data_IF_143517756115
#
_entry.id   IF_143517756115
#
_cell.length_a   1.000
_cell.length_b   1.000
_cell.length_c   1.000
_cell.angle_alpha   90.00
_cell.angle_beta   90.00
_cell.angle_gamma   90.00
#
_symmetry.space_group_name_H-M   'P 1'
#
loop_
_entity.id
_entity.type
_entity.pdbx_description
1 polymer ?
#
# COMPACT_ATOMS: atom_id res chain seq x y z
N UNK A 1 -1.74 3.45 82.10
CA UNK A 1 -2.46 4.39 80.99
C UNK A 1 -1.77 4.39 79.27
N UNK A 2 -1.04 3.38 78.92
CA UNK A 2 0.54 3.35 78.30
C UNK A 2 -0.25 2.29 77.17
N UNK A 3 -0.99 1.73 77.34
CA UNK A 3 -1.28 0.71 76.09
C UNK A 3 -2.48 1.55 74.92
N UNK A 4 -3.29 2.51 75.36
CA UNK A 4 -3.80 3.60 74.69
C UNK A 4 -3.45 4.22 73.70
N UNK A 5 -2.16 4.57 73.86
CA UNK A 5 -1.39 5.42 73.21
C UNK A 5 -1.08 4.73 72.15
N UNK A 6 0.00 4.00 72.18
CA UNK A 6 0.65 2.29 71.46
C UNK A 6 -0.55 2.24 70.29
N UNK A 7 -1.55 1.83 70.03
CA UNK A 7 -2.79 1.64 69.49
C UNK A 7 -3.29 2.76 68.87
N UNK A 8 -3.39 3.89 69.14
CA UNK A 8 -3.64 5.14 68.33
C UNK A 8 -2.56 5.60 67.44
N UNK A 9 -1.44 5.87 67.67
CA UNK A 9 -0.07 5.80 66.66
C UNK A 9 -0.48 4.51 65.73
N UNK A 10 -0.39 3.59 65.69
CA UNK A 10 -0.93 2.23 64.48
C UNK A 10 -1.79 2.35 63.60
N UNK A 11 -2.87 2.88 64.82
CA UNK A 11 -4.07 3.25 63.65
C UNK A 11 -3.80 4.57 62.64
N UNK A 12 -2.92 5.79 63.24
CA UNK A 12 -2.16 6.72 62.38
C UNK A 12 -1.52 6.52 61.03
N UNK A 13 -0.46 5.99 61.84
CA UNK A 13 0.25 5.53 60.86
C UNK A 13 -0.12 4.59 59.64
N UNK A 14 -0.99 3.30 59.51
CA UNK A 14 -2.01 2.89 58.51
C UNK A 14 -2.87 3.76 58.18
N UNK A 15 -3.65 4.72 58.52
CA UNK A 15 -4.69 5.54 57.81
C UNK A 15 -3.58 6.70 56.96
N UNK A 16 -2.29 7.43 57.83
CA UNK A 16 -1.22 7.73 56.49
C UNK A 16 -0.86 7.06 55.36
N UNK A 17 -0.29 5.99 55.81
CA UNK A 17 -0.47 5.02 54.59
C UNK A 17 -1.37 4.66 53.57
N UNK A 18 -2.11 4.47 53.74
CA UNK A 18 -3.45 4.13 53.22
C UNK A 18 -3.52 5.59 52.08
N UNK A 19 -3.72 6.57 52.90
CA UNK A 19 -3.75 7.95 52.06
C UNK A 19 -2.47 8.37 51.33
N UNK A 20 -0.94 8.04 51.57
CA UNK A 20 0.14 8.35 50.96
C UNK A 20 -0.22 6.82 49.80
N UNK A 21 -0.43 5.59 49.94
CA UNK A 21 -0.99 4.52 48.44
C UNK A 21 -2.37 5.57 47.48
N UNK A 22 -3.67 6.00 48.29
CA UNK A 22 -3.98 6.73 47.43
C UNK A 22 -4.10 7.88 46.51
N UNK A 23 -2.74 8.90 47.26
CA UNK A 23 -1.96 9.98 46.83
C UNK A 23 -1.08 9.34 45.56
N UNK A 24 -0.15 8.17 45.71
CA UNK A 24 0.68 8.23 44.53
C UNK A 24 -0.43 7.19 43.56
N UNK A 25 -1.60 7.06 43.74
CA UNK A 25 -2.29 6.24 42.72
C UNK A 25 -2.75 6.83 41.79
N UNK A 26 -3.45 8.33 42.32
CA UNK A 26 -3.84 9.36 41.48
C UNK A 26 -2.49 10.23 40.70
N UNK A 27 -1.35 10.34 41.33
CA UNK A 27 -0.11 10.72 40.64
C UNK A 27 0.02 10.02 39.76
N UNK A 28 -0.23 8.58 39.32
CA UNK A 28 0.31 7.83 38.39
C UNK A 28 -0.78 7.87 37.57
N UNK A 29 -1.68 7.82 37.76
CA UNK A 29 -2.95 7.78 36.86
C UNK A 29 -2.97 9.16 36.12
N UNK A 30 -2.61 10.48 37.12
CA UNK A 30 -2.37 11.91 36.13
C UNK A 30 -1.68 11.93 35.19
N UNK A 31 -0.28 11.18 35.53
CA UNK A 31 0.44 11.68 34.60
C UNK A 31 0.63 10.65 33.31
N UNK A 32 0.25 9.60 33.49
CA UNK A 32 -0.89 8.49 32.56
C UNK A 32 -1.86 9.21 31.70
N UNK A 33 -2.20 9.48 31.95
CA UNK A 33 -3.63 10.51 31.54
C UNK A 33 -2.74 11.52 30.50
N UNK A 34 -1.89 11.89 31.63
CA UNK A 34 -1.65 13.00 30.65
C UNK A 34 -0.69 12.82 29.20
N UNK A 35 0.41 12.14 29.89
CA UNK A 35 0.86 11.18 28.29
C UNK A 35 -0.19 10.83 27.40
N UNK A 36 -0.45 10.20 27.77
CA UNK A 36 -1.97 9.61 26.63
C UNK A 36 -2.74 10.83 26.13
N UNK A 37 -2.68 11.59 26.79
CA UNK A 37 -3.65 13.06 26.03
C UNK A 37 -2.86 13.58 25.17
N UNK A 38 -1.11 13.76 25.46
CA UNK A 38 0.02 14.34 24.58
C UNK A 38 0.03 13.52 23.20
N UNK A 39 0.01 11.91 23.31
CA UNK A 39 -0.10 10.88 22.11
C UNK A 39 -1.28 11.48 21.35
N UNK A 40 -2.10 11.82 22.26
CA UNK A 40 -3.60 11.68 21.34
C UNK A 40 -3.41 12.65 20.44
N UNK A 41 -2.96 13.61 21.07
CA UNK A 41 -3.12 15.31 20.07
C UNK A 41 -2.08 15.48 19.14
N UNK A 42 -0.57 14.44 19.55
CA UNK A 42 0.11 14.21 18.19
C UNK A 42 0.10 13.36 17.43
N UNK A 43 -0.74 12.09 17.75
CA UNK A 43 -1.67 11.54 16.37
C UNK A 43 -2.70 12.23 15.79
N UNK A 44 -3.43 13.05 16.04
CA UNK A 44 -4.10 13.94 15.51
C UNK A 44 -3.41 14.98 14.53
N UNK A 45 -2.54 15.18 14.82
CA UNK A 45 -1.55 15.97 13.81
C UNK A 45 -1.23 15.52 12.64
N UNK A 46 -0.69 14.32 12.87
CA UNK A 46 0.19 13.29 12.03
C UNK A 46 -1.04 13.54 11.15
N UNK A 47 -1.98 12.81 11.26
CA UNK A 47 -3.32 12.44 10.45
C UNK A 47 -3.83 14.06 9.82
N UNK A 48 -3.73 14.92 10.61
CA UNK A 48 -4.11 16.17 9.84
C UNK A 48 -3.06 16.01 8.47
N UNK A 49 -2.00 16.33 8.86
CA UNK A 49 -0.53 16.40 7.86
C UNK A 49 -0.71 15.52 6.71
N UNK A 50 -0.91 14.36 6.87
CA UNK A 50 -1.55 13.17 6.07
C UNK A 50 -2.53 13.74 5.05
N UNK A 51 -3.87 13.77 5.68
CA UNK A 51 -4.97 14.58 4.68
C UNK A 51 -4.34 15.50 3.81
N UNK A 52 -4.01 16.59 4.76
CA UNK A 52 -3.43 17.77 3.72
C UNK A 52 -2.60 17.10 2.74
N UNK A 53 -1.51 16.24 3.05
CA UNK A 53 -0.35 16.05 2.05
C UNK A 53 -1.05 15.35 0.58
N UNK A 54 -2.02 14.71 0.87
CA UNK A 54 -2.98 13.86 0.14
C UNK A 54 -4.06 14.84 -0.59
N UNK A 55 -4.36 15.98 -0.24
CA UNK A 55 -5.28 16.71 -0.84
C UNK A 55 -4.27 17.62 -1.89
N UNK A 56 -2.59 18.06 -1.40
CA UNK A 56 -1.89 19.05 -2.38
C UNK A 56 -1.09 17.87 -3.51
N UNK A 57 -1.21 16.71 -2.89
CA UNK A 57 -0.56 15.79 -4.13
C UNK A 57 -1.83 15.34 -5.06
N UNK A 58 -3.07 15.40 -4.88
CA UNK A 58 -4.08 15.49 -5.82
C UNK A 58 -4.12 16.79 -6.58
N UNK A 59 -3.57 17.60 -5.97
CA UNK A 59 -3.80 19.14 -6.77
C UNK A 59 -2.36 18.68 -7.91
N UNK A 60 -1.32 18.62 -7.19
CA UNK A 60 -0.01 18.13 -7.96
C UNK A 60 -0.25 17.09 -9.06
N UNK A 61 -1.34 16.23 -9.14
CA UNK A 61 -1.18 15.29 -10.11
C UNK A 61 -2.63 15.43 -10.77
N UNK A 62 -2.99 16.65 -10.59
CA UNK A 62 -3.60 17.12 -11.76
C UNK A 62 -3.63 18.49 -12.45
N UNK A 63 -2.39 19.41 -11.67
CA UNK A 63 -1.73 20.25 -12.26
C UNK A 63 -1.15 19.80 -13.58
N UNK A 64 -1.49 20.46 -14.66
CA UNK A 64 -0.81 20.45 -15.96
C UNK A 64 0.70 21.07 -16.23
N UNK A 65 1.13 21.72 -15.84
CA UNK A 65 2.09 22.37 -15.87
C UNK A 65 3.33 22.33 -14.90
N UNK A 66 2.64 22.03 -13.52
CA UNK A 66 3.66 21.02 -12.70
C UNK A 66 3.20 19.69 -11.50
N UNK A 67 2.67 18.89 -12.89
CA UNK A 67 2.50 17.39 -13.13
C UNK A 67 3.20 16.64 -12.15
N UNK A 68 2.70 16.05 -10.97
CA UNK A 68 4.12 15.08 -10.64
C UNK A 68 3.84 13.76 -11.42
N UNK A 69 4.73 13.40 -11.62
CA UNK A 69 4.63 11.62 -12.27
C UNK A 69 5.05 10.81 -11.28
N UNK A 70 3.57 9.89 -11.45
CA UNK A 70 3.50 8.97 -9.99
C UNK A 70 3.42 7.32 -10.57
N UNK A 71 5.28 7.74 -10.79
CA UNK A 71 6.01 6.30 -10.64
C UNK A 71 6.65 6.11 -9.82
N UNK A 72 5.92 6.36 -8.59
CA UNK A 72 6.21 5.63 -7.14
C UNK A 72 7.92 6.65 -6.64
N UNK A 73 8.00 7.84 -7.18
CA UNK A 73 9.51 8.38 -6.48
C UNK A 73 8.90 9.37 -5.54
N UNK A 74 9.89 9.99 -4.76
CA UNK A 74 9.88 10.12 -3.92
C UNK A 74 9.65 12.29 -4.12
N UNK A 75 8.04 12.36 -3.09
CA UNK A 75 8.29 13.71 -2.81
C UNK A 75 8.52 14.23 -1.65
N UNK A 76 8.96 15.47 -0.86
CA UNK A 76 9.15 15.59 0.29
C UNK A 76 8.26 17.00 0.79
N UNK A 77 7.53 17.35 1.94
CA UNK A 77 6.73 18.44 2.13
C UNK A 77 6.74 18.40 3.41
N UNK A 78 5.69 19.57 3.91
CA UNK A 78 5.74 19.94 5.49
C UNK A 78 4.63 20.79 5.31
N UNK A 79 3.67 20.37 6.41
CA UNK A 79 2.68 20.73 7.47
C UNK A 79 2.96 21.17 8.59
N UNK A 80 3.25 22.31 8.64
CA UNK A 80 3.55 22.73 9.97
C UNK A 80 4.81 22.14 10.86
N UNK A 81 4.68 21.86 12.02
CA UNK A 81 5.93 20.89 12.29
C UNK A 81 6.18 19.65 11.71
N UNK A 82 5.62 18.81 11.01
CA UNK A 82 5.82 17.69 10.65
C UNK A 82 5.78 17.52 9.09
N UNK A 83 7.29 16.65 8.89
CA UNK A 83 7.62 16.53 7.91
C UNK A 83 7.01 15.18 7.00
N UNK A 84 7.01 15.54 5.74
CA UNK A 84 5.88 14.15 4.87
C UNK A 84 7.04 13.84 3.62
N UNK A 85 7.28 12.83 3.49
CA UNK A 85 7.42 12.19 2.75
C UNK A 85 6.19 10.95 1.74
N UNK A 86 6.07 11.58 0.37
CA UNK A 86 5.50 11.16 -0.17
C UNK A 86 5.34 10.47 -1.70
N UNK A 87 4.96 9.25 -1.75
CA UNK A 87 5.31 8.74 -3.02
C UNK A 87 4.16 8.78 -3.46
N UNK A 88 3.76 9.01 -4.81
CA UNK A 88 2.30 8.05 -5.83
C UNK A 88 2.58 7.61 -6.96
N UNK A 89 1.89 6.93 -6.77
CA UNK A 89 2.05 5.64 -8.23
C UNK A 89 0.55 5.80 -8.70
N UNK A 90 0.58 5.71 -10.20
CA UNK A 90 -0.77 5.17 -10.59
C UNK A 90 -1.21 4.13 -10.55
N UNK A 91 -2.71 4.16 -10.52
CA UNK A 91 -3.35 2.52 -9.62
C UNK A 91 -2.87 1.93 -11.51
N UNK A 92 -2.99 2.11 -12.61
CA UNK A 92 -2.47 1.45 -13.94
C UNK A 92 -0.86 1.27 -14.12
N UNK A 93 -0.39 1.51 -13.26
CA UNK A 93 1.08 1.22 -13.10
C UNK A 93 1.30 -0.01 -12.54
N UNK A 94 0.46 -0.70 -11.94
CA UNK A 94 0.22 -2.17 -11.83
C UNK A 94 -0.54 -3.11 -12.15
N UNK A 95 -0.52 -4.30 -12.10
CA UNK A 95 -1.24 -5.05 -12.67
C UNK A 95 -2.95 -5.41 -11.83
N UNK A 96 -3.41 -5.35 -12.85
CA UNK A 96 -4.75 -5.58 -12.70
C UNK A 96 -5.23 -7.06 -12.06
N UNK A 97 -5.74 -7.19 -11.32
CA UNK A 97 -5.98 -9.16 -10.49
C UNK A 97 -7.29 -9.14 -11.65
N UNK A 98 -8.57 -8.19 -11.83
CA UNK A 98 -9.52 -8.58 -12.73
C UNK A 98 -9.50 -8.35 -13.87
N UNK A 99 -9.02 -7.55 -14.80
CA UNK A 99 -9.02 -7.14 -16.19
C UNK A 99 -7.97 -7.24 -16.92
N UNK A 100 -6.58 -7.56 -15.97
CA UNK A 100 -4.90 -7.69 -17.08
C UNK A 100 -4.81 -8.95 -17.27
N UNK A 101 -4.07 -8.89 -18.39
CA UNK A 101 -3.80 -10.14 -19.03
C UNK A 101 -3.15 -11.34 -18.51
N UNK A 102 -3.50 -12.53 -18.45
CA UNK A 102 -2.84 -14.19 -17.79
C UNK A 102 -1.43 -13.98 -18.24
N UNK A 103 -0.66 -13.44 -19.09
CA UNK A 103 0.58 -13.89 -19.94
C UNK A 103 1.39 -12.62 -19.64
N UNK A 104 1.21 -11.43 -19.40
CA UNK A 104 1.26 -10.27 -18.34
C UNK A 104 2.51 -10.69 -17.01
N UNK A 105 0.76 -11.36 -16.38
CA UNK A 105 0.89 -12.01 -14.82
C UNK A 105 2.09 -13.26 -14.83
N UNK A 106 1.94 -13.72 -15.81
CA UNK A 106 3.02 -15.04 -15.86
C UNK A 106 4.55 -14.71 -15.67
N UNK A 107 4.49 -13.86 -16.64
CA UNK A 107 5.58 -12.88 -17.10
C UNK A 107 6.30 -12.18 -15.91
N UNK A 108 5.58 -11.63 -15.07
CA UNK A 108 5.63 -10.80 -13.94
C UNK A 108 6.15 -11.55 -12.83
N UNK A 109 5.83 -12.71 -12.79
CA UNK A 109 5.70 -13.55 -11.67
C UNK A 109 7.23 -14.59 -12.03
N UNK A 110 7.60 -14.55 -13.16
CA UNK A 110 9.13 -14.95 -13.68
C UNK A 110 10.02 -14.06 -13.70
N UNK A 111 10.05 -12.63 -13.59
CA UNK A 111 10.46 -11.63 -13.05
C UNK A 111 10.62 -11.63 -11.75
N UNK A 112 9.86 -12.28 -11.01
CA UNK A 112 10.17 -12.44 -9.14
C UNK A 112 10.60 -13.33 -9.09
N UNK A 113 11.43 -14.29 -9.66
CA UNK A 113 11.70 -15.47 -9.62
C UNK A 113 11.26 -16.61 -9.45
N UNK A 114 9.75 -16.48 -9.60
CA UNK A 114 8.72 -18.20 -10.08
C UNK A 114 9.42 -18.84 -11.33
N UNK A 115 9.38 -20.05 -10.99
CA UNK A 115 9.40 -20.66 -12.05
C UNK A 115 8.78 -20.56 -13.22
N UNK A 116 8.70 -20.93 -14.68
CA UNK A 116 7.75 -20.85 -15.20
C UNK A 116 6.47 -21.69 -15.62
N UNK A 117 6.56 -22.66 -15.38
CA UNK A 117 5.31 -23.23 -14.46
C UNK A 117 4.45 -23.18 -13.54
N UNK A 118 5.31 -22.30 -12.56
CA UNK A 118 4.67 -22.14 -11.36
C UNK A 118 3.88 -20.86 -11.35
N UNK A 119 4.72 -19.70 -12.34
CA UNK A 119 3.62 -18.76 -13.30
C UNK A 119 2.90 -18.55 -13.83
N UNK A 120 2.61 -19.39 -14.73
CA UNK A 120 1.70 -19.90 -15.39
C UNK A 120 0.63 -21.06 -14.99
N UNK A 121 0.59 -21.57 -14.19
CA UNK A 121 -0.22 -22.11 -12.81
C UNK A 121 -1.29 -21.43 -11.85
N UNK A 122 -0.45 -19.98 -11.39
CA UNK A 122 -1.15 -18.86 -10.79
C UNK A 122 -2.07 -18.07 -11.69
N UNK A 123 -1.28 -18.08 -13.08
CA UNK A 123 -1.62 -17.36 -13.87
C UNK A 123 -3.04 -17.95 -14.30
N UNK A 124 -3.46 -19.09 -14.52
CA UNK A 124 -4.56 -19.43 -15.21
C UNK A 124 -5.45 -19.96 -14.30
N UNK A 125 -4.73 -19.99 -13.00
CA UNK A 125 -5.84 -20.48 -11.60
C UNK A 125 -6.34 -18.94 -11.34
N UNK A 126 -5.94 -17.63 -11.41
CA UNK A 126 -6.62 -16.36 -11.40
C UNK A 126 -7.93 -16.16 -12.69
N UNK A 127 -7.55 -16.72 -13.81
CA UNK A 127 -8.12 -16.76 -15.05
C UNK A 127 -9.76 -17.24 -14.18
N UNK A 128 -9.67 -18.74 -13.92
CA UNK A 128 -10.77 -19.73 -13.18
C UNK A 128 -11.19 -18.92 -12.02
N UNK A 129 -10.39 -17.94 -10.97
CA UNK A 129 -10.84 -17.19 -9.93
C UNK A 129 -11.85 -16.19 -10.23
N UNK A 130 -11.46 -15.68 -10.98
CA UNK A 130 -12.45 -14.19 -11.40
C UNK A 130 -13.62 -14.39 -12.49
N UNK A 131 -13.72 -15.90 -13.11
CA UNK A 131 -14.33 -16.36 -13.96
C UNK A 131 -15.84 -16.86 -13.04
N UNK A 132 -16.98 -16.77 -13.49
CA UNK A 132 -18.19 -17.44 -12.77
C UNK A 132 -18.60 -19.26 -12.94
N UNK A 133 -17.78 -19.62 -13.82
CA UNK A 133 -18.18 -20.94 -14.30
C UNK A 133 -17.41 -22.07 -13.07
N UNK A 134 -17.36 -23.59 -13.25
CA UNK A 134 -16.44 -24.26 -12.99
C UNK A 134 -15.41 -25.29 -13.53
N UNK A 135 -15.38 -24.37 -15.02
CA UNK A 135 -14.74 -24.76 -16.06
C UNK A 135 -13.04 -24.84 -16.07
N UNK A 136 -12.61 -25.50 -15.73
CA UNK A 136 -10.71 -25.37 -15.59
C UNK A 136 -10.27 -24.81 -17.25
N UNK A 137 -9.85 -23.72 -17.24
CA UNK A 137 -8.67 -23.39 -18.07
C UNK A 137 -8.00 -23.75 -18.24
N UNK A 138 -7.09 -23.39 -19.55
CA UNK A 138 -5.38 -23.07 -19.69
C UNK A 138 -4.29 -23.75 -18.18
N UNK A 139 -3.80 -24.07 -17.68
CA UNK A 139 -3.14 -24.34 -16.78
C UNK A 139 -4.39 -23.98 -15.56
N UNK A 140 -5.08 -23.66 -15.53
CA UNK A 140 -6.71 -22.86 -14.68
C UNK A 140 -6.37 -23.88 -13.52
N UNK A 141 -6.84 -23.69 -12.41
CA UNK A 141 -7.45 -24.84 -11.30
C UNK A 141 -8.68 -24.14 -10.96
N UNK A 142 -9.25 -25.52 -10.20
CA UNK A 142 -11.64 -25.15 -10.06
C UNK A 142 -11.19 -25.86 -8.67
N UNK A 143 -12.63 -25.99 -8.50
CA UNK A 143 -12.90 -26.19 -6.61
C UNK A 143 -12.62 -27.81 -6.77
N UNK A 144 -12.10 -28.51 -7.75
CA UNK A 144 -11.37 -29.76 -7.00
C UNK A 144 -9.92 -29.73 -6.90
N UNK A 145 -9.10 -28.64 -7.70
CA UNK A 145 -7.95 -28.55 -7.58
C UNK A 145 -7.45 -27.98 -6.29
N UNK A 146 -8.26 -26.48 -6.01
CA UNK A 146 -8.29 -26.27 -4.61
C UNK A 146 -8.35 -26.78 -3.26
N UNK A 147 -9.45 -28.26 -3.57
CA UNK A 147 -9.84 -28.97 -2.19
C UNK A 147 -8.39 -30.05 -1.97
N UNK A 148 -7.80 -30.27 -2.75
CA UNK A 148 -6.53 -31.58 -3.35
C UNK A 148 -5.79 -30.57 -2.67
N UNK A 149 -5.61 -29.12 -2.65
CA UNK A 149 -4.81 -28.61 -2.24
C UNK A 149 -4.94 -27.91 -0.51
N UNK A 150 -6.06 -28.25 0.03
CA UNK A 150 -6.57 -27.91 1.36
C UNK A 150 -6.39 -26.38 1.27
N UNK A 151 -7.29 -26.43 0.52
CA UNK A 151 -7.77 -24.39 0.04
C UNK A 151 -9.28 -24.41 -0.37
N UNK A 152 -9.48 -22.99 0.28
CA UNK A 152 -10.97 -22.47 0.52
C UNK A 152 -11.22 -22.77 -1.50
N UNK A 153 -12.29 -22.71 -1.94
CA UNK A 153 -12.61 -22.61 -3.61
C UNK A 153 -12.25 -21.84 -4.32
N UNK A 154 -11.97 -21.30 -5.25
CA UNK A 154 -12.04 -20.15 -6.06
C UNK A 154 -12.84 -19.08 -5.76
N UNK A 155 -13.18 -17.91 -5.87
CA UNK A 155 -14.12 -17.04 -5.62
C UNK A 155 -14.97 -16.87 -6.91
N UNK A 156 -14.85 -17.41 -7.93
CA UNK A 156 -15.93 -17.17 -9.13
C UNK A 156 -16.68 -16.16 -8.97
N UNK A 157 -15.86 -15.11 -9.00
CA UNK A 157 -15.85 -13.69 -9.02
C UNK A 157 -14.71 -12.69 -9.18
N UNK A 158 -14.93 -11.51 -9.92
CA UNK A 158 -13.79 -10.81 -9.28
C UNK A 158 -13.51 -10.62 -8.00
N UNK A 159 -11.97 -10.19 -7.91
CA UNK A 159 -11.49 -10.18 -6.77
C UNK A 159 -12.18 -8.69 -6.10
N UNK A 160 -11.85 -8.57 -4.77
CA UNK A 160 -12.47 -7.72 -3.60
C UNK A 160 -11.29 -7.11 -3.13
N UNK A 161 -10.47 -7.76 -3.28
CA UNK A 161 -9.40 -7.18 -2.38
C UNK A 161 -7.98 -7.77 -3.11
N UNK A 162 -6.92 -7.48 -3.04
CA UNK A 162 -5.23 -8.15 -3.84
C UNK A 162 -4.88 -9.23 -2.32
N UNK A 163 -5.70 -9.14 -1.47
CA UNK A 163 -4.88 -9.99 -0.27
C UNK A 163 -5.63 -11.33 -0.64
N UNK A 164 -7.11 -11.34 -2.00
CA UNK A 164 -7.18 -12.83 -1.96
C UNK A 164 -6.61 -13.37 -2.91
N UNK A 165 -5.91 -12.93 -3.59
CA UNK A 165 -4.23 -13.13 -4.20
C UNK A 165 -3.47 -14.23 -3.49
N UNK A 166 -3.42 -14.25 -2.05
CA UNK A 166 -2.84 -15.16 -1.09
C UNK A 166 -3.57 -16.58 -1.07
N UNK A 167 -5.08 -16.73 -1.72
CA UNK A 167 -5.76 -17.97 -1.65
C UNK A 167 -5.86 -18.49 -2.87
N UNK A 168 -5.15 -17.76 -3.79
CA UNK A 168 -4.84 -18.56 -4.99
C UNK A 168 -4.19 -19.73 -5.14
N UNK A 169 -4.44 -20.58 -5.68
CA UNK A 169 -3.72 -21.81 -6.08
C UNK A 169 -2.47 -21.86 -6.67
N UNK A 170 -1.02 -22.41 -5.71
CA UNK A 170 0.02 -21.72 -6.40
C UNK A 170 0.77 -20.59 -5.42
N UNK A 171 -0.04 -20.07 -4.67
CA UNK A 171 0.57 -18.90 -4.45
C UNK A 171 0.76 -18.89 -2.84
N UNK A 172 2.37 -18.81 -2.71
CA UNK A 172 2.49 -19.20 -1.06
C UNK A 172 3.13 -17.68 -0.50
N UNK A 173 3.58 -17.74 0.46
CA UNK A 173 3.81 -16.97 1.72
C UNK A 173 5.03 -15.82 0.73
N UNK A 174 6.01 -16.16 0.33
CA UNK A 174 7.19 -15.86 -0.25
C UNK A 174 6.39 -14.80 -1.83
N UNK A 175 5.71 -15.70 -3.06
CA UNK A 175 5.27 -15.34 -4.24
C UNK A 175 4.24 -13.99 -3.73
N UNK A 176 3.47 -14.33 -2.77
CA UNK A 176 2.61 -13.22 -2.11
C UNK A 176 3.13 -11.71 -2.10
N UNK A 177 4.55 -11.73 -0.90
CA UNK A 177 5.09 -11.23 -0.56
C UNK A 177 5.38 -10.34 -1.78
N UNK A 178 6.57 -11.00 -2.67
CA UNK A 178 6.96 -10.45 -3.68
C UNK A 178 5.81 -9.89 -5.02
N UNK A 179 5.06 -10.27 -5.01
CA UNK A 179 3.80 -9.81 -6.09
C UNK A 179 3.06 -8.80 -5.86
N UNK A 180 2.44 -8.99 -4.25
CA UNK A 180 1.49 -8.01 -3.90
C UNK A 180 1.91 -6.51 -4.09
N UNK A 181 2.97 -5.96 -3.87
CA UNK A 181 3.35 -4.58 -4.45
C UNK A 181 3.10 -4.71 -6.40
N UNK A 182 2.91 -4.90 -6.94
CA UNK A 182 2.97 -4.80 -8.46
C UNK A 182 1.20 -5.46 -8.78
N UNK A 183 0.45 -5.85 -7.59
CA UNK A 183 -0.71 -5.53 -8.29
C UNK A 183 -1.80 -4.93 -7.61
N UNK A 184 -3.05 -4.84 -8.66
CA UNK A 184 -4.37 -3.78 -7.88
C UNK A 184 -4.99 -4.45 -8.62
N UNK A 185 -6.33 -3.92 -8.07
CA UNK A 185 -7.80 -4.31 -8.20
C UNK A 185 -8.43 -2.81 -9.09
N UNK A 186 -7.46 -1.89 -9.26
CA UNK A 186 -7.92 0.03 -9.67
C UNK A 186 -7.32 0.20 -11.15
N UNK A 187 -6.89 -0.59 -11.90
CA UNK A 187 -5.81 -0.69 -12.77
C UNK A 187 -6.49 -0.60 -14.35
N UNK A 188 -6.48 -1.23 -15.25
CA UNK A 188 -6.82 -1.91 -16.60
C UNK A 188 -6.26 -2.85 -16.82
N UNK A 189 -7.04 -3.02 -18.32
CA UNK A 189 -6.58 -4.44 -18.87
C UNK A 189 -4.70 -4.38 -19.77
N UNK A 190 -4.38 -3.03 -19.62
CA UNK A 190 -3.03 -2.76 -20.31
C UNK A 190 -2.33 -1.96 -19.08
N UNK A 191 -1.14 -2.56 -18.89
CA UNK A 191 0.22 -1.87 -17.67
C UNK A 191 0.31 -0.72 -18.27
N UNK A 192 0.57 0.76 -17.57
CA UNK A 192 0.45 1.77 -17.95
C UNK A 192 2.22 2.27 -18.22
N UNK A 193 2.87 1.98 -18.74
CA UNK A 193 4.59 1.76 -18.51
C UNK A 193 4.76 3.28 -18.68
N UNK A 194 4.33 4.41 -18.68
CA UNK A 194 4.97 5.30 -18.27
C UNK A 194 5.48 5.47 -16.50
N UNK A 195 4.15 5.04 -16.11
CA UNK A 195 4.49 5.02 -14.46
C UNK A 195 5.07 3.56 -13.72
N UNK A 196 4.66 2.36 -14.77
CA UNK A 196 4.98 0.98 -14.55
C UNK A 196 6.33 0.84 -13.24
N UNK A 197 7.01 0.13 -12.84
CA UNK A 197 8.51 -0.17 -12.63
C UNK A 197 8.67 -0.92 -13.39
N UNK A 198 10.11 -0.79 -13.33
CA UNK A 198 11.14 -1.50 -14.06
C UNK A 198 10.36 -3.20 -14.55
N UNK A 199 10.42 -4.06 -13.85
CA UNK A 199 9.68 -5.48 -14.05
C UNK A 199 8.52 -5.51 -14.53
N UNK A 200 7.81 -4.60 -14.50
CA UNK A 200 6.43 -5.07 -15.01
C UNK A 200 6.90 -4.47 -16.54
N UNK A 201 7.41 -3.57 -16.42
CA UNK A 201 7.30 -2.95 -17.96
C UNK A 201 7.83 -4.30 -18.94
N UNK A 202 9.00 -4.87 -18.07
CA UNK A 202 9.89 -5.89 -18.93
C UNK A 202 8.50 -7.74 -19.26
N UNK A 203 7.73 -7.44 -18.19
CA UNK A 203 6.95 -8.53 -17.79
C UNK A 203 5.51 -8.12 -18.96
N UNK A 204 5.61 -7.17 -19.67
CA UNK A 204 4.53 -7.02 -20.48
C UNK A 204 5.19 -7.24 -21.86
N UNK A 205 6.23 -7.97 -22.49
CA UNK A 205 6.88 -8.40 -23.24
C UNK A 205 7.55 -7.23 -24.23
N UNK A 206 7.44 -5.75 -23.78
CA UNK A 206 8.46 -5.33 -24.44
C UNK A 206 9.64 -5.82 -24.64
N UNK A 207 10.55 -5.16 -25.46
CA UNK A 207 12.13 -5.58 -25.70
C UNK A 207 12.66 -4.31 -24.46
N UNK A 208 13.99 -4.71 -24.03
CA UNK A 208 14.63 -3.98 -23.67
C UNK A 208 15.24 -3.13 -23.68
N UNK A 209 15.34 -2.91 -25.27
CA UNK A 209 15.86 -1.63 -25.69
C UNK A 209 14.43 -0.69 -25.61
N UNK A 210 13.09 -0.78 -25.76
CA UNK A 210 12.11 -0.42 -25.36
C UNK A 210 11.87 0.20 -24.12
N UNK A 211 11.69 -1.01 -23.47
CA UNK A 211 11.73 -0.77 -21.84
C UNK A 211 12.70 0.67 -21.22
N UNK A 212 14.08 0.60 -21.98
CA UNK A 212 14.89 1.68 -21.75
C UNK A 212 14.52 2.78 -22.12
N UNK A 213 13.69 2.97 -23.47
CA UNK A 213 13.52 4.60 -23.90
C UNK A 213 12.11 4.85 -22.96
N UNK A 214 11.22 3.89 -22.53
CA UNK A 214 10.54 4.60 -21.70
C UNK A 214 10.68 4.81 -20.43
N UNK A 215 11.60 4.23 -20.01
CA UNK A 215 12.08 4.33 -18.54
C UNK A 215 13.26 6.35 -18.82
N UNK A 216 13.79 6.29 -20.03
CA UNK A 216 14.61 7.47 -20.31
C UNK A 216 13.07 8.88 -20.37
N UNK A 217 12.35 8.27 -21.43
CA UNK A 217 11.34 9.35 -21.65
C UNK A 217 10.61 9.65 -20.29
N UNK A 218 10.59 9.09 -19.09
CA UNK A 218 9.74 9.26 -17.83
C UNK A 218 10.64 11.17 -17.22
N UNK A 219 11.48 10.92 -17.32
CA UNK A 219 12.42 11.74 -16.87
C UNK A 219 12.16 12.95 -17.34
N UNK A 220 11.54 13.58 -18.74
CA UNK A 220 11.47 13.99 -19.97
C UNK A 220 9.65 14.22 -20.23
N UNK A 221 9.39 15.65 -20.75
CA UNK A 221 8.52 16.17 -21.18
C UNK A 221 8.18 15.33 -22.35
N UNK A 222 8.80 13.97 -22.88
CA UNK A 222 8.91 13.54 -23.64
C UNK A 222 7.58 12.65 -24.01
N UNK A 223 6.96 12.29 -25.49
CA UNK A 223 6.32 11.67 -25.84
C UNK A 223 6.54 9.73 -25.60
N UNK A 224 6.11 9.00 -25.13
CA UNK A 224 6.83 7.73 -24.97
C UNK A 224 6.69 7.27 -26.45
N UNK A 225 7.61 6.19 -26.62
CA UNK A 225 7.21 5.94 -28.40
C UNK A 225 6.39 5.12 -28.22
N UNK A 226 5.72 5.02 -29.36
CA UNK A 226 4.52 3.59 -29.54
C UNK A 226 5.55 2.55 -29.91
N UNK A 227 4.81 1.52 -28.85
CA UNK A 227 5.69 0.05 -29.20
C UNK A 227 4.90 -0.66 -28.93
N UNK A 228 4.74 -1.84 -30.00
CA UNK A 228 3.88 -3.01 -30.15
C UNK A 228 3.64 -3.69 -28.93
N UNK A 229 2.51 -3.98 -28.21
CA UNK A 229 2.06 -4.88 -26.93
C UNK A 229 1.44 -4.38 -26.11
N UNK A 230 1.07 -5.21 -24.89
CA UNK A 230 -0.61 -5.12 -24.35
C UNK A 230 -0.31 -3.86 -22.93
N UNK A 231 0.90 -3.17 -22.81
CA UNK A 231 1.24 -1.89 -22.14
C UNK A 231 0.38 -0.68 -22.93
N UNK A 232 -0.46 0.47 -22.28
CA UNK A 232 -0.48 1.25 -22.57
C UNK A 232 0.92 2.24 -21.72
N UNK A 233 1.76 2.53 -23.24
CA UNK A 233 2.65 3.43 -22.54
C UNK A 233 2.36 4.97 -22.24
N UNK A 234 1.45 5.43 -23.02
CA UNK A 234 1.71 7.01 -22.78
C UNK A 234 -0.19 6.98 -22.46
N UNK A 235 -0.82 6.89 -21.50
CA UNK A 235 -2.17 6.84 -21.14
C UNK A 235 -2.36 8.24 -21.21
N UNK A 236 -3.36 8.29 -21.29
CA UNK A 236 -3.88 10.26 -20.82
C UNK A 236 -4.04 9.82 -19.38
N UNK A 237 -4.29 10.82 -18.69
CA UNK A 237 -4.13 10.88 -16.69
C UNK A 237 -4.76 9.79 -16.58
N UNK A 238 -4.02 9.05 -15.42
CA UNK A 238 -4.63 8.29 -14.94
C UNK A 238 -6.18 8.01 -14.25
N UNK A 239 -6.55 7.37 -13.76
CA UNK A 239 -7.98 7.81 -13.10
C UNK A 239 -7.97 7.64 -11.74
N UNK A 240 -6.60 6.86 -11.63
CA UNK A 240 -6.93 6.62 -9.49
C UNK A 240 -5.16 6.32 -9.57
N UNK A 241 -5.06 6.33 -8.26
CA UNK A 241 -3.81 6.23 -7.81
C UNK A 241 -3.47 6.17 -6.27
N UNK A 242 -2.50 5.42 -5.90
CA UNK A 242 -1.91 4.74 -4.37
C UNK A 242 -0.89 5.92 -4.12
N UNK A 243 -1.43 6.40 -2.85
CA UNK A 243 -0.88 7.83 -2.23
C UNK A 243 0.10 7.05 -0.70
N UNK A 244 1.47 7.18 -0.86
CA UNK A 244 1.72 6.57 0.43
C UNK A 244 2.56 7.39 0.61
N UNK A 245 1.97 8.16 2.09
CA UNK A 245 2.58 8.97 2.82
C UNK A 245 2.96 8.73 4.50
N UNK A 246 4.41 8.96 4.25
CA UNK A 246 5.41 8.95 5.98
C UNK A 246 4.95 10.09 6.09
N UNK A 247 4.47 10.94 7.56
CA UNK A 247 4.57 11.64 8.63
C UNK A 247 5.49 11.31 9.73
N UNK A 248 6.30 12.54 9.71
CA UNK A 248 7.26 12.84 10.77
C UNK A 248 7.05 14.03 11.66
N UNK A 249 6.65 13.53 12.88
CA UNK A 249 6.67 14.78 13.86
C UNK A 249 8.31 15.12 14.40
N UNK A 250 8.30 16.42 14.98
CA UNK A 250 9.08 16.93 15.85
C UNK A 250 9.73 16.24 17.05
N UNK A 251 8.92 15.39 17.49
CA UNK A 251 9.22 14.41 18.84
C UNK A 251 9.80 13.56 18.14
N UNK A 252 9.93 13.28 16.72
CA UNK A 252 10.41 11.73 16.04
C UNK A 252 9.11 10.66 16.21
N UNK A 253 7.71 11.04 16.36
CA UNK A 253 6.86 10.42 16.13
C UNK A 253 6.41 10.19 14.68
N UNK A 254 5.73 8.74 13.96
CA UNK A 254 5.65 8.27 12.62
C UNK A 254 4.23 7.82 12.45
N UNK A 255 3.74 8.55 11.65
CA UNK A 255 2.45 7.48 10.82
C UNK A 255 2.69 7.53 9.60
N UNK A 256 1.94 6.07 9.05
CA UNK A 256 2.44 5.84 7.57
C UNK A 256 0.80 5.39 7.11
N UNK A 257 1.11 5.95 6.04
CA UNK A 257 -0.88 5.99 5.20
C UNK A 257 -0.83 5.34 3.68
N UNK A 258 -1.24 4.31 3.35
CA UNK A 258 -1.20 4.18 1.83
C UNK A 258 -3.12 4.69 1.81
N UNK A 259 -3.19 5.37 0.70
CA UNK A 259 -4.41 6.20 -0.07
C UNK A 259 -4.85 6.11 -1.03
N UNK A 260 -5.73 5.58 -1.16
CA UNK A 260 -6.32 5.07 -3.09
C UNK A 260 -7.63 5.89 -3.33
N UNK A 261 -7.20 7.01 -4.37
CA UNK A 261 -7.85 7.61 -4.74
C UNK A 261 -8.42 7.90 -6.26
N UNK A 262 -9.68 8.21 -6.24
CA UNK A 262 -9.75 8.55 -7.83
C UNK A 262 -9.81 9.81 -7.89
N UNK A 263 -8.89 10.87 -9.38
CA UNK A 263 -9.10 11.85 -9.43
C UNK A 263 -10.02 12.08 -11.03
N UNK A 264 -10.77 11.91 -11.12
CA UNK A 264 -12.08 11.75 -12.56
C UNK A 264 -11.84 13.64 -13.25
N UNK A 265 -11.29 14.42 -13.01
CA UNK A 265 -11.29 15.57 -13.64
C UNK A 265 -10.16 16.56 -13.40
N UNK A 266 -10.23 17.51 -13.85
CA UNK A 266 -9.20 18.62 -13.54
C UNK A 266 -9.16 19.42 -12.54
N UNK A 267 -8.45 20.30 -11.99
CA UNK A 267 -8.43 20.93 -10.47
C UNK A 267 -8.03 20.25 -9.31
N UNK A 268 -7.71 18.82 -9.02
CA UNK A 268 -7.65 18.31 -8.10
C UNK A 268 -8.49 17.92 -7.47
N UNK A 269 -9.58 17.86 -7.54
CA UNK A 269 -10.74 16.84 -7.28
C UNK A 269 -10.57 15.63 -7.20
N UNK A 270 -10.93 14.84 -6.04
CA UNK A 270 -10.61 13.46 -5.92
C UNK A 270 -11.63 13.13 -4.89
N UNK A 271 -11.90 11.73 -5.08
CA UNK A 271 -12.46 10.64 -3.95
C UNK A 271 -11.65 9.65 -3.29
N UNK A 272 -11.63 9.12 -2.19
CA UNK A 272 -11.09 8.15 -1.39
C UNK A 272 -11.57 6.80 -1.75
N UNK A 273 -10.95 6.21 -2.09
CA UNK A 273 -11.49 4.96 -3.02
C UNK A 273 -11.26 3.80 -1.57
N UNK A 274 -9.93 3.70 -0.94
CA UNK A 274 -9.72 3.26 0.20
C UNK A 274 -8.42 3.63 1.37
N UNK A 275 -8.59 3.62 2.43
CA UNK A 275 -7.73 3.71 3.09
C UNK A 275 -6.79 2.81 3.85
N UNK A 276 -5.50 2.63 3.78
CA UNK A 276 -5.04 1.70 4.51
C UNK A 276 -3.88 1.96 5.50
N UNK A 277 -3.57 1.58 6.44
CA UNK A 277 -2.81 1.83 7.75
C UNK A 277 -1.56 0.70 8.15
N UNK A 278 -0.52 0.86 7.73
CA UNK A 278 1.08 0.24 7.42
C UNK A 278 1.34 0.29 9.26
N UNK A 279 2.04 -1.04 9.51
CA UNK A 279 2.95 -0.47 10.80
C UNK A 279 4.33 -0.35 10.49
N UNK A 280 5.01 -0.58 9.25
CA UNK A 280 6.17 -0.46 8.41
C UNK A 280 6.25 0.38 7.35
N UNK A 281 7.51 1.06 7.10
CA UNK A 281 7.10 2.06 6.23
C UNK A 281 7.16 1.39 4.91
N UNK A 282 7.09 1.97 3.61
CA UNK A 282 7.25 1.41 1.86
C UNK A 282 8.30 1.58 1.15
N UNK A 283 9.63 1.46 2.06
CA UNK A 283 10.82 1.86 1.41
C UNK A 283 11.14 0.51 0.89
N UNK A 284 10.83 -0.85 1.33
CA UNK A 284 11.12 -1.89 0.69
C UNK A 284 10.86 -2.29 -0.48
N UNK A 285 9.13 -1.20 -0.84
CA UNK A 285 8.46 -1.59 -2.06
C UNK A 285 8.46 -0.58 -3.16
N UNK A 286 9.33 0.51 -2.90
CA UNK A 286 9.06 1.70 -3.71
C UNK A 286 10.98 2.29 -4.15
N UNK A 287 11.63 1.79 -2.85
CA UNK A 287 12.69 1.91 -3.51
C UNK A 287 12.98 2.09 -4.50
N UNK A 288 13.58 2.60 -5.63
CA UNK A 288 13.80 2.56 -6.92
C UNK A 288 14.82 1.19 -6.85
N UNK A 289 14.61 0.11 -7.63
CA UNK A 289 15.03 -0.83 -7.85
C UNK A 289 16.66 -0.61 -8.34
N UNK A 290 17.90 -1.27 -8.02
CA UNK A 290 19.31 -0.43 -8.18
C UNK A 290 19.19 -0.84 -9.94
N UNK A 291 19.53 0.04 -10.87
CA UNK A 291 19.70 0.04 -11.99
C UNK A 291 20.71 -1.00 -12.08
N UNK A 292 20.00 -1.78 -12.81
CA UNK A 292 20.55 -3.25 -13.66
C UNK A 292 22.28 -2.63 -14.84
#
# INVERSE_FOLDING_TARGET
MTSRRGMALLIVVALLGILAMAAGMTALAARVSTSAAFASLERLELRTAIDSAVARTAVKLADEDERWIADGRLYEMRAGDVSLRIRALAEPARFDLNSGNVETLAALLEELDVSTLTARRIAGAIADWRDTDDVTGDNGAEAAAYRSGNRPPPGNRPFIAVEEFRQVLGVDAAIYAAAAPYLTLYGGGAVAGRYAPPRLIEATGVSAGDARRILTARNGDHRIPEVDGSAQFDPAQPSAYAIFVEAEASSGARLFREIIISLPGSGGLYDTLSRHSHVFGYADFLDPEPEA
#
